data_IF_335888190340
#
_entry.id   IF_335888190340
#
_cell.length_a   1.000
_cell.length_b   1.000
_cell.length_c   1.000
_cell.angle_alpha   90.00
_cell.angle_beta   90.00
_cell.angle_gamma   90.00
#
_symmetry.space_group_name_H-M   'P 1'
#
loop_
_entity.id
_entity.type
_entity.pdbx_description
1 polymer ?
#
# COMPACT_ATOMS: atom_id res chain seq x y z
N UNK A 1 5.14 28.37 19.08
CA UNK A 1 6.35 26.84 18.34
C UNK A 1 5.79 26.73 16.91
N UNK A 2 7.12 27.23 16.46
CA UNK A 2 7.77 26.21 15.01
C UNK A 2 7.01 25.11 14.83
N UNK A 3 6.27 24.31 14.05
CA UNK A 3 6.10 22.73 13.72
C UNK A 3 7.32 22.61 12.78
N UNK A 4 8.32 21.47 13.00
CA UNK A 4 9.30 21.54 12.06
C UNK A 4 8.70 20.02 11.23
N UNK A 5 8.12 20.92 10.11
CA UNK A 5 7.86 19.38 9.55
C UNK A 5 8.59 19.14 8.52
N UNK A 6 9.52 17.77 8.71
CA UNK A 6 10.37 17.57 8.17
C UNK A 6 9.37 16.69 6.62
N UNK A 7 9.57 17.62 5.49
CA UNK A 7 9.22 17.34 4.30
C UNK A 7 10.86 16.02 3.73
N UNK A 8 10.62 15.05 3.86
CA UNK A 8 11.09 13.57 3.54
C UNK A 8 10.70 13.25 1.96
N UNK A 9 10.94 13.56 0.51
CA UNK A 9 10.96 13.34 -0.72
C UNK A 9 11.37 12.04 -0.75
N UNK A 10 10.71 10.76 -0.47
CA UNK A 10 10.74 9.88 -0.87
C UNK A 10 10.72 9.31 -2.55
N UNK A 11 11.70 9.35 -3.02
CA UNK A 11 12.06 8.72 -4.27
C UNK A 11 11.83 7.60 -4.65
N UNK A 12 10.23 7.20 -4.52
CA UNK A 12 10.10 6.06 -4.11
C UNK A 12 9.77 5.32 -6.12
N UNK A 13 10.18 4.42 -6.59
CA UNK A 13 9.69 3.64 -7.61
C UNK A 13 8.59 3.17 -8.05
N UNK A 14 7.73 3.44 -7.36
CA UNK A 14 5.93 3.55 -7.17
C UNK A 14 5.09 4.96 -7.63
N UNK A 15 3.93 5.16 -8.19
CA UNK A 15 3.02 5.55 -7.47
C UNK A 15 2.38 5.33 -6.30
N UNK A 16 1.76 5.99 -5.73
CA UNK A 16 0.96 5.82 -4.54
C UNK A 16 -0.97 7.12 -4.72
N UNK A 17 -1.28 5.94 -4.94
CA UNK A 17 -2.78 6.58 -5.09
C UNK A 17 -4.12 6.39 -3.53
N UNK A 18 -4.09 7.21 -3.39
CA UNK A 18 -5.05 7.49 -2.45
C UNK A 18 -6.27 7.32 -2.89
N UNK A 19 -7.60 6.48 -2.13
CA UNK A 19 -8.61 6.35 -2.80
C UNK A 19 -9.87 6.48 -1.40
N UNK A 20 -10.43 7.20 -0.96
CA UNK A 20 -11.63 7.70 -0.16
C UNK A 20 -13.03 6.77 -0.52
N UNK A 21 -13.44 5.73 0.22
CA UNK A 21 -14.70 4.98 0.17
C UNK A 21 -15.28 4.86 1.37
N UNK A 22 -16.80 4.73 1.37
CA UNK A 22 -17.71 4.09 2.50
C UNK A 22 -17.89 2.92 2.07
N UNK A 23 -17.83 2.21 0.77
CA UNK A 23 -17.74 0.97 1.07
C UNK A 23 -16.92 -0.05 1.30
N UNK A 24 -17.36 -1.26 1.80
CA UNK A 24 -16.07 -2.53 1.86
C UNK A 24 -15.03 -3.07 1.22
N UNK A 25 -13.84 -3.46 1.58
CA UNK A 25 -12.99 -3.70 0.64
C UNK A 25 -13.01 -4.27 -0.30
N UNK A 26 -13.84 -5.63 -0.21
CA UNK A 26 -14.64 -6.76 -1.12
C UNK A 26 -14.86 -5.61 -2.22
N UNK A 27 -16.06 -4.66 -1.89
CA UNK A 27 -16.67 -4.11 -2.66
C UNK A 27 -16.27 -3.34 -3.60
N UNK A 28 -15.19 -2.23 -2.90
CA UNK A 28 -14.86 -1.64 -4.14
C UNK A 28 -13.79 -2.19 -4.60
N UNK A 29 -12.97 -3.12 -4.33
CA UNK A 29 -11.68 -4.11 -5.37
C UNK A 29 -12.68 -4.77 -6.48
N UNK A 30 -14.00 -5.05 -6.27
CA UNK A 30 -14.97 -5.63 -7.25
C UNK A 30 -15.54 -4.37 -8.49
N UNK A 31 -15.82 -3.19 -7.42
CA UNK A 31 -16.34 -1.62 -8.38
C UNK A 31 -15.32 -1.60 -9.67
N UNK A 32 -13.77 -1.88 -8.92
CA UNK A 32 -12.71 -1.19 -9.44
C UNK A 32 -12.36 -2.55 -11.00
N UNK A 33 -12.82 -3.69 -10.66
CA UNK A 33 -12.32 -4.31 -11.38
C UNK A 33 -13.17 -4.53 -12.97
N UNK A 34 -14.54 -3.97 -12.35
CA UNK A 34 -15.54 -3.85 -13.56
C UNK A 34 -15.32 -2.72 -14.36
N UNK A 35 -14.94 -1.46 -13.51
CA UNK A 35 -14.86 0.01 -14.58
C UNK A 35 -13.55 0.04 -14.83
N UNK A 36 -12.47 -0.47 -14.17
CA UNK A 36 -11.17 -0.36 -15.31
C UNK A 36 -10.59 -1.75 -15.25
N UNK A 37 -11.48 -2.51 -15.80
CA UNK A 37 -11.44 -3.90 -16.68
C UNK A 37 -10.04 -4.64 -15.78
N UNK A 38 -9.92 -4.32 -14.43
CA UNK A 38 -8.85 -5.12 -13.65
C UNK A 38 -9.31 -6.59 -13.19
N UNK A 39 -8.20 -7.19 -12.42
CA UNK A 39 -8.55 -8.60 -11.76
C UNK A 39 -7.71 -8.42 -10.76
N UNK A 40 -7.89 -7.40 -9.98
CA UNK A 40 -7.90 -7.73 -8.49
C UNK A 40 -8.41 -8.86 -7.48
N UNK A 41 -6.91 -9.56 -7.17
CA UNK A 41 -7.62 -10.94 -6.47
C UNK A 41 -6.97 -10.43 -4.67
N UNK A 42 -8.08 -11.31 -3.91
CA UNK A 42 -7.76 -11.09 -2.16
C UNK A 42 -6.41 -11.80 -1.86
N UNK A 43 -5.62 -11.30 -1.58
CA UNK A 43 -4.65 -12.14 -0.87
C UNK A 43 -4.91 -12.17 0.50
N UNK A 44 -3.90 -12.71 1.06
CA UNK A 44 -3.53 -13.30 2.74
C UNK A 44 -3.46 -11.75 3.11
N UNK A 45 -3.80 -11.34 4.40
CA UNK A 45 -3.44 -10.12 4.77
C UNK A 45 -2.15 -9.55 5.13
N UNK A 46 -1.81 -8.23 4.48
CA UNK A 46 -0.75 -7.90 4.76
C UNK A 46 -0.01 -7.51 6.05
N UNK A 47 1.22 -8.39 6.45
CA UNK A 47 0.91 -8.30 7.98
C UNK A 47 2.50 -7.64 8.00
N UNK A 48 2.28 -6.31 8.66
CA UNK A 48 3.31 -5.27 9.43
C UNK A 48 3.98 -5.70 10.49
N UNK A 49 4.91 -5.86 11.05
CA UNK A 49 5.19 -6.37 12.28
C UNK A 49 6.41 -5.28 12.96
N UNK A 50 5.52 -4.61 14.12
CA UNK A 50 6.38 -3.42 14.30
C UNK A 50 7.36 -3.94 15.56
N UNK A 51 8.03 -3.49 15.56
CA UNK A 51 9.22 -4.09 16.74
C UNK A 51 8.75 -4.10 17.98
N UNK A 52 8.14 -3.33 18.49
CA UNK A 52 7.42 -2.63 20.17
C UNK A 52 5.96 -2.48 19.78
N UNK A 53 5.26 -2.53 18.88
CA UNK A 53 3.79 -2.32 19.17
C UNK A 53 2.76 -3.61 18.23
N UNK A 54 3.83 -4.54 17.92
CA UNK A 54 2.60 -5.88 17.33
C UNK A 54 2.67 -5.51 16.39
N UNK A 55 1.78 -6.37 15.56
CA UNK A 55 1.48 -7.01 13.77
C UNK A 55 0.51 -6.03 13.70
N UNK A 56 0.59 -5.29 12.57
CA UNK A 56 -0.67 -4.82 12.15
C UNK A 56 -0.84 -5.37 10.98
N UNK A 57 -2.46 -6.19 10.82
CA UNK A 57 -2.79 -6.77 9.23
C UNK A 57 -3.83 -5.84 8.70
N UNK A 58 -3.57 -5.78 7.70
CA UNK A 58 -4.07 -4.78 6.29
C UNK A 58 -4.72 -5.93 5.15
N UNK A 59 -6.32 -5.85 4.61
CA UNK A 59 -6.47 -5.94 3.61
C UNK A 59 -5.95 -5.90 2.82
N UNK A 60 -5.74 -7.04 1.46
CA UNK A 60 -4.79 -6.60 0.27
C UNK A 60 -5.40 -7.47 -0.86
N UNK A 61 -5.28 -6.64 -1.60
CA UNK A 61 -5.80 -7.17 -3.34
C UNK A 61 -4.29 -6.92 -4.28
N UNK A 62 -4.50 -7.52 -4.64
CA UNK A 62 -3.13 -7.78 -6.22
C UNK A 62 -3.96 -8.06 -7.37
N UNK A 63 -3.47 -6.83 -8.38
CA UNK A 63 -3.90 -7.45 -9.73
C UNK A 63 -2.20 -6.98 -10.31
N UNK A 64 -1.20 -8.01 -11.00
CA UNK A 64 0.11 -8.28 -11.67
C UNK A 64 -0.22 -8.65 -12.59
N UNK A 65 0.68 -7.96 -13.61
CA UNK A 65 1.05 -8.17 -15.17
C UNK A 65 2.71 -8.08 -15.04
N UNK A 66 3.23 -8.64 -16.28
CA UNK A 66 4.36 -8.20 -17.02
C UNK A 66 5.36 -6.88 -16.45
N UNK A 67 4.35 -6.27 -16.37
CA UNK A 67 4.35 -5.10 -16.94
C UNK A 67 3.80 -3.90 -15.97
N UNK A 68 3.32 -4.48 -14.75
CA UNK A 68 2.41 -3.45 -14.33
C UNK A 68 1.87 -4.49 -12.86
N UNK A 69 1.92 -3.82 -11.58
CA UNK A 69 1.52 -3.94 -10.36
C UNK A 69 0.69 -3.18 -9.25
N UNK A 70 -0.20 -3.38 -9.64
CA UNK A 70 -1.51 -2.83 -8.71
C UNK A 70 -1.50 -3.50 -7.35
N UNK A 71 -1.41 -2.51 -5.99
CA UNK A 71 -1.98 -3.19 -4.73
C UNK A 71 -2.61 -2.41 -4.19
N UNK A 72 -3.80 -3.01 -3.76
CA UNK A 72 -5.17 -2.41 -2.94
C UNK A 72 -4.86 -2.49 -1.93
N UNK A 73 -4.46 -1.52 -1.01
CA UNK A 73 -4.20 -1.94 0.71
C UNK A 73 -4.96 -1.27 1.53
N UNK A 74 -6.31 -1.44 2.53
CA UNK A 74 -6.59 -1.19 3.20
C UNK A 74 -5.63 -0.17 4.20
N UNK A 75 -6.06 1.42 4.38
CA UNK A 75 -4.85 2.09 5.07
C UNK A 75 -5.25 2.04 6.83
N UNK A 76 -6.27 1.58 7.00
CA UNK A 76 -6.95 1.34 8.54
C UNK A 76 -6.51 -0.18 8.83
N UNK A 77 -5.84 -0.47 9.60
CA UNK A 77 -5.47 -1.77 9.86
C UNK A 77 -6.80 -2.56 10.18
N UNK A 78 -6.73 -3.72 10.06
CA UNK A 78 -7.99 -4.57 10.28
C UNK A 78 -8.34 -5.19 11.65
N UNK A 79 -7.05 -5.44 12.28
CA UNK A 79 -7.18 -5.65 13.84
C UNK A 79 -6.77 -4.82 15.03
N UNK A 80 -7.54 -4.57 16.14
CA UNK A 80 -7.27 -3.24 17.17
C UNK A 80 -5.82 -3.74 17.63
N UNK A 81 -5.24 -2.59 17.62
CA UNK A 81 -3.45 -2.69 17.99
C UNK A 81 -3.74 -1.61 19.06
N UNK A 82 -2.34 -1.50 19.61
CA UNK A 82 -2.17 -0.42 20.95
C UNK A 82 -1.80 0.70 20.39
N UNK A 83 -1.68 0.81 18.90
CA UNK A 83 -1.86 2.21 18.37
C UNK A 83 -3.01 2.78 18.05
N UNK A 84 -2.75 4.28 18.42
CA UNK A 84 -3.90 4.89 18.68
C UNK A 84 -4.36 5.55 16.94
N UNK A 85 -3.67 5.15 16.24
CA UNK A 85 -3.79 5.31 14.51
C UNK A 85 -3.13 4.49 13.63
N UNK A 86 -3.95 3.36 13.56
CA UNK A 86 -3.00 2.26 12.80
C UNK A 86 -3.13 2.51 11.30
N UNK A 87 -2.40 3.22 10.69
CA UNK A 87 -2.31 3.86 9.74
C UNK A 87 -1.47 3.10 8.39
N UNK A 88 -1.44 2.88 7.71
CA UNK A 88 -0.13 1.94 6.37
C UNK A 88 0.73 3.48 6.04
N UNK A 89 -0.44 4.63 5.61
CA UNK A 89 0.73 5.62 5.29
C UNK A 89 0.04 7.08 6.15
N UNK A 90 0.28 7.61 6.51
CA UNK A 90 0.77 9.44 6.59
C UNK A 90 -0.69 9.84 5.63
N UNK A 91 -1.03 9.27 5.01
CA UNK A 91 -2.09 10.00 4.26
C UNK A 91 -3.47 10.42 4.52
N UNK A 92 -4.22 11.18 4.03
CA UNK A 92 -5.38 12.46 5.10
C UNK A 92 -6.52 11.29 4.81
N UNK A 93 -6.94 10.83 5.37
CA UNK A 93 -8.49 9.58 5.50
C UNK A 93 -8.32 8.13 5.27
N UNK A 94 -9.35 7.50 5.29
CA UNK A 94 -9.88 6.42 5.25
C UNK A 94 -9.13 5.68 3.55
N UNK A 95 -8.27 5.77 3.28
CA UNK A 95 -6.97 5.69 1.82
C UNK A 95 -7.29 3.87 1.86
N UNK A 96 -7.14 3.79 0.15
CA UNK A 96 -6.74 2.14 -0.06
C UNK A 96 -5.63 2.89 -1.19
N UNK A 97 -4.56 2.42 -0.60
CA UNK A 97 -3.11 2.78 -1.26
C UNK A 97 -3.37 1.82 -2.80
N UNK A 98 -3.19 2.36 -3.58
CA UNK A 98 -2.57 1.56 -4.99
C UNK A 98 -1.36 1.96 -4.79
N UNK A 99 -0.54 1.27 -5.35
CA UNK A 99 1.11 1.21 -5.21
C UNK A 99 1.17 1.01 -7.05
N UNK A 100 1.36 1.27 -7.98
CA UNK A 100 2.04 1.24 -9.62
C UNK A 100 3.54 0.99 -9.27
N UNK A 101 3.89 0.09 -9.28
CA UNK A 101 5.58 -0.47 -9.60
C UNK A 101 5.11 -0.83 -10.96
N UNK A 102 6.32 -0.16 -11.50
CA UNK A 102 6.65 -0.48 -12.89
C UNK A 102 7.71 -1.73 -13.08
N UNK A 103 7.13 -3.11 -13.44
CA UNK A 103 8.32 -3.57 -13.05
C UNK A 103 9.19 -3.45 -14.60
N UNK A 104 10.32 -2.58 -14.46
CA UNK A 104 11.53 -2.39 -15.41
C UNK A 104 11.91 -3.86 -15.33
N UNK A 105 12.22 -3.93 -16.70
CA UNK A 105 13.15 -5.01 -17.28
C UNK A 105 14.25 -5.59 -15.93
N UNK A 106 14.49 -6.23 -15.17
CA UNK A 106 15.49 -6.38 -14.94
C UNK A 106 15.59 -7.95 -15.29
N UNK A 107 16.62 -8.30 -16.14
CA UNK A 107 17.22 -9.53 -16.05
C UNK A 107 18.43 -8.94 -15.86
N UNK A 108 19.07 -9.31 -14.35
CA UNK A 108 20.01 -9.16 -14.20
C UNK A 108 20.35 -9.21 -12.65
N UNK A 109 21.52 -9.99 -11.97
CA UNK A 109 21.52 -10.25 -10.53
C UNK A 109 22.12 -9.17 -9.32
N UNK A 110 21.87 -9.26 -8.27
CA UNK A 110 21.74 -9.10 -6.81
C UNK A 110 22.52 -7.49 -7.31
N UNK A 111 22.23 -6.27 -7.09
CA UNK A 111 22.99 -5.54 -6.55
C UNK A 111 22.75 -5.03 -5.52
N UNK A 112 23.79 -5.12 -4.58
CA UNK A 112 24.34 -4.23 -3.34
C UNK A 112 24.26 -2.78 -3.25
N UNK A 113 23.50 -2.59 -2.74
CA UNK A 113 23.71 -1.09 -2.74
C UNK A 113 24.46 -0.76 -1.43
N UNK A 114 25.83 -0.64 -1.84
CA UNK A 114 26.91 0.49 -0.74
C UNK A 114 26.55 1.82 -0.71
N UNK A 115 26.91 2.19 0.34
CA UNK A 115 26.78 3.46 0.81
C UNK A 115 27.69 4.80 0.42
N UNK A 116 27.62 5.49 -0.46
CA UNK A 116 29.08 6.46 -0.29
C UNK A 116 28.34 7.73 -0.86
#
# INVERSE_FOLDING_TARGET
MKMLTLEAEYDCDFALFGLVSSTRDYTLAWSLNRQLRLRLVRQPDFILNLVQQGALAFSYYLYATEVLTLRLLRNRAAQPSTLQKPFLAPISGSMITCCRCRVGLMSGPAVSCSTG
#
